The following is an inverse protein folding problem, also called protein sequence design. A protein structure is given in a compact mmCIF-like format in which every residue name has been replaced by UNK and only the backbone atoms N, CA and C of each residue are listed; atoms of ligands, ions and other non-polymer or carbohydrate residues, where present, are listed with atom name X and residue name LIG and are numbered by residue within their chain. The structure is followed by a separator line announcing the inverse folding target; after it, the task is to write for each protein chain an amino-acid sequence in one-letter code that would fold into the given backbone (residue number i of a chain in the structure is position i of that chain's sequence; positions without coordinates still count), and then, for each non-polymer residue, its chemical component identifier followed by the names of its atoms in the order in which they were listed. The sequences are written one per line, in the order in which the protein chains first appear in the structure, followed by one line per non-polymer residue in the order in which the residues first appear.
data_IF_840909108194
#
_entry.id   IF_840909108194
#
_cell.length_a   1.000
_cell.length_b   1.000
_cell.length_c   1.000
_cell.angle_alpha   90.00
_cell.angle_beta   90.00
_cell.angle_gamma   90.00
#
_symmetry.space_group_name_H-M   'P 1'
#
loop_
_entity.id
_entity.type
_entity.pdbx_description
1 polymer ?
#
# COMPACT_ATOMS: atom_id res chain seq x y z
N UNK A 1 -1.43 -19.01 10.97
CA UNK A 1 -1.05 -18.14 10.36
C UNK A 1 0.18 -17.57 10.57
N UNK A 2 0.92 -16.71 9.73
CA UNK A 2 1.82 -16.60 9.87
C UNK A 2 1.75 -14.62 10.02
N UNK A 3 3.37 -13.63 9.75
CA UNK A 3 3.09 -12.62 9.61
C UNK A 3 4.00 -12.69 7.99
N UNK A 4 3.71 -11.02 7.53
CA UNK A 4 4.06 -10.94 6.14
C UNK A 4 4.37 -9.17 6.81
N UNK A 5 5.96 -9.06 6.19
CA UNK A 5 7.03 -8.00 7.28
C UNK A 5 7.55 -7.19 6.06
N UNK A 6 8.01 -6.15 5.99
CA UNK A 6 9.28 -5.55 5.22
C UNK A 6 9.50 -4.91 5.56
N UNK A 7 10.28 -3.82 4.81
CA UNK A 7 10.95 -2.55 5.04
C UNK A 7 11.02 -1.29 3.64
N UNK A 8 10.35 -0.43 4.10
CA UNK A 8 9.87 0.42 2.67
C UNK A 8 11.36 1.43 2.94
N UNK A 9 12.53 1.66 1.85
CA UNK A 9 13.65 2.38 2.18
C UNK A 9 12.81 4.06 2.13
N UNK A 10 13.34 5.08 3.12
CA UNK A 10 13.74 5.77 3.36
C UNK A 10 13.24 6.73 1.98
N UNK A 11 14.38 6.47 1.03
CA UNK A 11 14.08 7.32 -0.43
C UNK A 11 12.78 7.01 -1.08
N UNK A 12 12.80 5.40 -0.72
CA UNK A 12 11.43 5.23 -1.47
C UNK A 12 9.92 5.44 -1.21
N UNK A 13 10.29 6.31 0.31
CA UNK A 13 9.21 7.02 1.35
C UNK A 13 9.20 8.40 0.70
N UNK A 14 10.35 9.01 0.58
CA UNK A 14 10.81 10.49 0.28
C UNK A 14 9.58 10.74 -1.61
N UNK A 15 10.76 9.90 -2.35
CA UNK A 15 10.23 9.48 -4.05
C UNK A 15 8.55 9.65 -4.03
N UNK A 16 8.08 9.10 -3.25
CA UNK A 16 6.38 8.38 -3.34
C UNK A 16 5.95 9.71 -3.32
N UNK A 17 6.16 10.93 -2.06
CA UNK A 17 5.40 12.23 -1.79
C UNK A 17 6.32 12.82 -3.14
N UNK A 18 7.46 12.85 -3.49
CA UNK A 18 7.72 13.63 -5.05
C UNK A 18 6.99 13.25 -6.30
N UNK A 19 6.83 12.70 -6.21
CA UNK A 19 6.14 11.87 -8.07
C UNK A 19 4.60 11.50 -7.71
N UNK A 20 4.04 11.49 -6.88
CA UNK A 20 2.65 12.10 -6.60
C UNK A 20 2.18 13.09 -6.09
N UNK A 21 1.60 13.70 -6.97
CA UNK A 21 0.44 14.91 -6.71
C UNK A 21 -0.42 14.97 -5.37
N UNK A 22 -1.14 15.02 -4.15
CA UNK A 22 -1.62 15.14 -3.43
C UNK A 22 -2.16 16.55 -2.63
N UNK A 23 -3.29 16.89 -2.87
CA UNK A 23 -4.36 18.00 -2.27
C UNK A 23 -4.44 17.84 -0.83
N UNK A 24 -4.48 16.54 -0.09
CA UNK A 24 -5.11 16.24 1.41
C UNK A 24 -3.63 15.80 2.09
N UNK A 25 -2.79 16.13 1.78
CA UNK A 25 -1.33 15.17 2.40
C UNK A 25 -1.26 13.55 2.25
N UNK A 26 -0.23 13.63 2.38
CA UNK A 26 -0.05 11.88 2.32
C UNK A 26 0.08 10.82 3.29
N UNK A 27 -0.63 9.84 2.91
CA UNK A 27 -0.25 9.07 3.96
C UNK A 27 -0.15 7.58 3.64
N UNK A 28 0.35 6.88 4.20
CA UNK A 28 1.87 5.79 3.52
C UNK A 28 1.26 4.75 4.39
N UNK A 29 1.05 3.46 3.57
CA UNK A 29 0.48 2.32 3.67
C UNK A 29 1.33 1.20 3.21
N UNK A 30 1.09 0.04 3.06
CA UNK A 30 0.90 -1.08 2.45
C UNK A 30 -0.39 -1.98 2.34
N UNK A 31 -0.32 -2.26 1.06
CA UNK A 31 -1.40 -2.65 0.62
C UNK A 31 -1.16 -4.44 0.77
N UNK A 32 -2.28 -5.28 0.92
CA UNK A 32 -1.95 -6.79 0.97
C UNK A 32 -3.27 -7.15 0.05
N UNK A 33 -2.58 -8.50 -1.00
CA UNK A 33 -3.27 -8.71 -2.74
C UNK A 33 -3.29 -10.00 -2.38
N UNK A 34 -4.27 -11.10 -2.79
CA UNK A 34 -4.05 -12.39 -2.54
C UNK A 34 -3.72 -12.55 -4.14
N UNK A 35 -2.52 -13.39 -4.47
CA UNK A 35 -2.03 -14.30 -5.36
C UNK A 35 -0.67 -13.36 -5.67
N UNK A 36 -0.52 -13.75 -7.07
CA UNK A 36 1.09 -13.01 -7.71
C UNK A 36 -0.07 -11.76 -8.76
N UNK A 37 -0.05 -10.41 -8.20
CA UNK A 37 -0.85 -9.43 -8.70
C UNK A 37 0.39 -8.57 -9.56
N UNK A 38 0.21 -8.04 -10.64
CA UNK A 38 1.29 -7.12 -11.21
C UNK A 38 0.80 -5.77 -10.92
N UNK A 39 1.54 -4.94 -10.60
CA UNK A 39 1.53 -3.65 -9.87
C UNK A 39 0.35 -2.62 -10.52
N UNK A 40 0.44 -2.81 -11.68
CA UNK A 40 -0.46 -2.27 -13.19
C UNK A 40 -2.29 -2.56 -12.24
N UNK A 41 -2.03 -3.91 -11.95
CA UNK A 41 -3.32 -4.23 -11.69
C UNK A 41 -4.06 -4.76 -10.31
N UNK A 42 -3.28 -3.95 -8.90
CA UNK A 42 -3.22 -3.61 -8.14
C UNK A 42 -3.97 -2.37 -7.70
N UNK A 43 -5.33 -2.44 -7.43
CA UNK A 43 -6.60 -1.69 -6.80
C UNK A 43 -7.17 -0.89 -5.37
N UNK A 44 -7.82 -0.22 -5.65
CA UNK A 44 -8.18 0.51 -4.17
C UNK A 44 -9.41 -0.56 -3.31
N UNK A 45 -9.46 -0.08 -1.68
CA UNK A 45 -10.53 -0.81 -1.56
C UNK A 45 -12.06 -0.32 -2.27
N UNK A 46 -11.82 0.62 -2.53
CA UNK A 46 -13.40 1.31 -3.27
C UNK A 46 -13.30 0.43 -4.34
N UNK A 47 -12.78 -0.64 -5.10
CA UNK A 47 -13.22 -1.26 -5.93
C UNK A 47 -12.51 -0.45 -7.35
N UNK A 48 -11.97 -1.23 -8.41
CA UNK A 48 -11.67 -0.70 -9.71
C UNK A 48 -12.08 -1.77 -10.76
N UNK A 49 -12.39 -1.40 -11.46
CA UNK A 49 -12.69 -2.35 -12.87
C UNK A 49 -11.72 -3.07 -13.69
N UNK A 50 -11.64 -4.33 -13.45
CA UNK A 50 -10.47 -5.04 -14.24
C UNK A 50 -9.54 -5.12 -13.50
N UNK A 51 -9.15 -4.05 -11.92
CA UNK A 51 -8.08 -4.16 -10.99
C UNK A 51 -8.48 -5.63 -9.76
N UNK A 52 -7.48 -6.04 -9.11
CA UNK A 52 -7.46 -6.94 -7.57
C UNK A 52 -7.88 -5.78 -6.83
N UNK A 53 -8.75 -6.14 -5.80
CA UNK A 53 -9.04 -5.62 -4.76
C UNK A 53 -8.55 -5.92 -3.42
N UNK A 54 -7.23 -5.42 -2.46
CA UNK A 54 -6.77 -5.53 -1.42
C UNK A 54 -7.26 -6.03 -0.32
N UNK A 55 -7.27 -7.30 0.23
CA UNK A 55 -7.93 -8.13 1.56
C UNK A 55 -7.68 -7.46 2.99
N UNK A 56 -6.21 -6.74 2.41
CA UNK A 56 -6.31 -6.22 3.82
C UNK A 56 -4.85 -4.34 3.84
N UNK A 57 -4.96 -3.63 4.77
CA UNK A 57 -3.60 -2.30 4.85
C UNK A 57 -3.23 -2.07 5.98
N UNK A 58 -2.29 -1.90 5.81
CA UNK A 58 -1.45 -1.28 7.45
C UNK A 58 -1.07 -0.54 6.94
N UNK A 59 -0.30 0.50 8.12
CA UNK A 59 0.20 2.00 7.97
C UNK A 59 2.00 1.22 8.20
N UNK A 60 2.28 2.13 6.76
CA UNK A 60 4.37 2.17 7.02
C UNK A 60 4.76 3.09 8.80
N UNK A 61 5.25 2.61 9.45
CA UNK A 61 5.45 3.55 10.38
C UNK A 61 7.38 3.49 10.38
N UNK A 62 7.64 4.38 11.12
CA UNK A 62 9.13 4.68 11.51
C UNK A 62 9.57 3.20 12.00
N UNK A 63 10.54 2.63 11.36
CA UNK A 63 11.87 2.19 12.55
C UNK A 63 12.43 2.85 13.60
N UNK A 64 12.46 2.24 14.76
CA UNK A 64 12.78 3.35 15.49
C UNK A 64 14.45 2.83 15.99
N UNK A 65 14.69 1.75 15.19
CA UNK A 65 16.02 1.31 15.09
C UNK A 65 16.91 1.25 14.24
N UNK A 66 16.08 2.07 12.72
CA UNK A 66 17.15 1.85 11.26
C UNK A 66 16.66 3.37 11.31
N UNK A 67 16.78 3.30 10.32
CA UNK A 67 17.09 4.89 9.46
C UNK A 67 15.92 4.01 7.81
N UNK A 68 14.87 3.84 8.10
CA UNK A 68 13.73 2.92 7.27
C UNK A 68 12.40 3.13 7.75
N UNK A 69 11.43 2.78 7.10
CA UNK A 69 10.11 2.12 7.74
C UNK A 69 9.50 1.28 7.65
N UNK A 70 9.27 0.47 8.42
CA UNK A 70 8.21 -0.76 8.64
C UNK A 70 6.90 -0.69 8.17
N UNK A 71 6.41 -2.22 8.15
CA UNK A 71 5.29 -2.61 8.08
C UNK A 71 4.73 -4.20 8.05
N UNK A 72 3.75 -4.63 9.27
CA UNK A 72 3.59 -5.40 9.43
C UNK A 72 1.84 -6.24 8.94
N UNK A 73 1.91 -7.07 8.69
CA UNK A 73 0.62 -7.80 8.20
C UNK A 73 0.99 -9.26 9.46
N UNK A 74 -0.40 -9.04 10.74
CA UNK A 74 -0.29 -10.34 11.48
C UNK A 74 -1.12 -11.19 11.34
N UNK A 75 -1.40 -11.92 11.46
CA UNK A 75 -2.40 -13.53 11.16
C UNK A 75 -2.78 -13.55 9.97
N UNK A 76 -1.51 -13.77 8.95
CA UNK A 76 -2.12 -14.14 7.25
C UNK A 76 -2.44 -15.65 7.28
N UNK A 77 -3.07 -16.40 6.59
CA UNK A 77 -2.80 -17.26 5.91
C UNK A 77 -2.28 -18.04 5.16
N UNK A 78 -1.98 -19.02 5.07
CA UNK A 78 -0.71 -19.86 4.28
C UNK A 78 -1.51 -19.41 3.21
N UNK A 79 -0.48 -18.96 1.54
CA UNK A 79 -1.18 -18.46 0.26
C UNK A 79 0.20 -17.62 -0.38
N UNK A 80 -0.66 -17.29 -1.79
CA UNK A 80 0.60 -16.74 -2.28
C UNK A 80 0.40 -15.72 -1.93
N UNK A 81 0.90 -14.30 -2.17
CA UNK A 81 0.31 -12.77 -1.44
C UNK A 81 1.00 -11.85 -2.41
N UNK A 82 0.52 -10.27 -2.56
CA UNK A 82 1.60 -9.31 -3.31
C UNK A 82 1.22 -8.32 -2.34
N UNK A 83 1.92 -7.76 -2.28
CA UNK A 83 2.10 -6.05 -1.41
C UNK A 83 1.98 -5.28 -2.35
N UNK A 84 1.41 -4.03 -2.36
CA UNK A 84 1.44 -2.35 -2.48
C UNK A 84 2.05 -1.68 -1.74
N UNK A 85 2.66 -0.76 -2.10
CA UNK A 85 3.30 0.15 -0.97
C UNK A 85 2.50 1.92 -2.08
N UNK A 86 2.18 2.83 -1.02
CA UNK A 86 1.17 3.90 -1.61
C UNK A 86 2.12 4.92 -0.57
N UNK A 87 1.55 6.11 -1.02
CA UNK A 87 1.68 7.25 -0.18
C UNK A 87 0.05 8.36 -0.30
N UNK A 88 -0.60 7.67 -1.28
CA UNK A 88 -2.17 8.55 -1.15
C UNK A 88 -3.19 7.16 -0.78
N UNK A 89 -3.19 6.30 0.14
CA UNK A 89 -3.46 6.10 1.55
C UNK A 89 -4.97 6.37 1.77
N UNK A 90 -5.00 7.55 1.88
CA UNK A 90 -5.64 8.61 2.50
C UNK A 90 -6.90 8.89 1.10
N UNK A 91 -6.67 8.74 0.23
CA UNK A 91 -7.36 8.73 -1.08
C UNK A 91 -7.92 7.72 -0.98
N UNK A 92 -8.16 6.44 -0.18
CA UNK A 92 -9.47 5.71 -0.69
C UNK A 92 -9.70 5.18 0.75
N UNK A 93 -10.53 4.22 0.60
CA UNK A 93 -11.92 3.59 1.86
C UNK A 93 -12.91 2.43 0.78
N UNK A 94 -13.34 1.95 1.58
CA UNK A 94 -14.71 1.15 0.94
C UNK A 94 -15.65 1.68 0.49
N UNK A 95 -15.83 2.93 1.06
CA UNK A 95 -16.96 3.70 0.79
C UNK A 95 -16.38 4.35 -0.65
N UNK A 96 -15.56 4.48 -0.88
CA UNK A 96 -15.06 5.61 -2.89
C UNK A 96 -13.90 6.09 -2.34
N UNK A 97 -13.39 6.58 -3.79
CA UNK A 97 -12.06 7.30 -3.87
C UNK A 97 -12.16 8.85 -2.90
N UNK A 98 -11.63 9.28 -2.82
CA UNK A 98 -11.73 11.26 -2.05
C UNK A 98 -11.65 11.77 -3.69
N UNK A 99 -13.01 12.58 -3.79
CA UNK A 99 -13.50 12.97 -4.59
C UNK A 99 -12.42 14.19 -5.12
N UNK A 100 -11.60 13.73 -6.39
CA UNK A 100 -10.52 14.98 -7.60
C UNK A 100 -9.23 14.75 -6.77
N UNK A 101 -8.82 13.51 -5.90
CA UNK A 101 -7.83 12.75 -5.80
C UNK A 101 -7.58 11.28 -6.57
N UNK A 102 -6.71 10.89 -6.40
CA UNK A 102 -6.41 9.60 -6.92
C UNK A 102 -5.21 8.59 -6.08
N UNK A 103 -6.06 7.49 -5.80
CA UNK A 103 -5.31 5.94 -5.68
C UNK A 103 -4.24 5.94 -6.63
N UNK A 104 -2.64 5.48 -6.04
CA UNK A 104 -1.84 4.73 -6.82
C UNK A 104 -1.06 4.09 -5.75
N UNK A 105 -0.55 2.73 -6.60
CA UNK A 105 0.34 1.65 -6.08
C UNK A 105 1.92 2.33 -6.65
N UNK A 106 2.73 3.17 -5.59
CA UNK A 106 4.08 3.51 -5.96
C UNK A 106 4.74 2.38 -6.23
N UNK A 107 5.37 1.25 -5.55
CA UNK A 107 6.38 0.27 -5.83
C UNK A 107 5.35 -1.14 -5.28
N UNK A 108 5.74 -2.51 -5.69
CA UNK A 108 4.95 -3.31 -5.77
C UNK A 108 6.11 -4.61 -5.79
N UNK A 109 5.64 -5.71 -5.19
CA UNK A 109 6.63 -6.83 -4.72
C UNK A 109 5.42 -8.38 -4.34
N UNK A 110 5.85 -9.00 -5.16
CA UNK A 110 5.22 -10.82 -4.78
C UNK A 110 6.19 -11.85 -4.57
#
# INVERSE_FOLDING_TARGET
TGEIQGDVAAQTYADCEIDTSSANDYAHAVYLYEGSVAKEDMGPFAGEDGKATPIAATNVVPDMEQVNYEYEFGFVEPGTYSVGYTCTANDDSEEGIVAGETFSIYQATS
#
